data_IF_327704651822
#
_entry.id   IF_327704651822
#
_cell.length_a   1.000
_cell.length_b   1.000
_cell.length_c   1.000
_cell.angle_alpha   90.00
_cell.angle_beta   90.00
_cell.angle_gamma   90.00
#
_symmetry.space_group_name_H-M   'P 1'
#
loop_
_entity.id
_entity.type
_entity.pdbx_description
1 polymer ?
#
# COMPACT_ATOMS: atom_id res chain seq x y z
N UNK A 1 -2.62 29.12 -11.13
CA UNK A 1 -3.53 29.48 -12.11
C UNK A 1 -4.30 28.18 -12.68
N UNK A 2 -5.11 27.46 -12.29
CA UNK A 2 -5.24 25.79 -12.66
C UNK A 2 -5.32 25.47 -13.61
N UNK A 3 -4.41 24.58 -13.77
CA UNK A 3 -3.62 24.10 -15.54
C UNK A 3 -4.64 23.00 -16.12
N UNK A 4 -4.98 23.43 -17.34
CA UNK A 4 -5.74 22.78 -18.05
C UNK A 4 -4.90 20.94 -18.05
N UNK A 5 -5.76 19.62 -17.52
CA UNK A 5 -4.91 18.75 -17.01
C UNK A 5 -5.25 18.05 -18.68
N UNK A 6 -5.81 18.40 -20.12
CA UNK A 6 -5.97 18.20 -21.33
C UNK A 6 -4.49 18.46 -22.26
N UNK A 7 -4.23 19.19 -21.27
CA UNK A 7 -2.91 20.09 -21.77
C UNK A 7 -1.68 20.12 -21.04
N UNK A 8 -1.65 19.37 -20.16
CA UNK A 8 -0.57 19.62 -19.10
C UNK A 8 -0.22 18.47 -18.82
N UNK A 9 1.12 18.05 -18.18
CA UNK A 9 0.98 16.35 -17.76
C UNK A 9 0.92 16.57 -16.22
N UNK A 10 0.64 15.41 -15.84
CA UNK A 10 0.16 15.16 -14.32
C UNK A 10 1.03 16.05 -13.47
N UNK A 11 2.52 15.60 -13.35
CA UNK A 11 3.54 16.52 -12.73
C UNK A 11 3.79 18.05 -13.01
N UNK A 12 3.31 18.46 -13.89
CA UNK A 12 3.31 20.04 -14.10
C UNK A 12 1.88 20.56 -13.64
N UNK A 13 0.31 20.27 -13.34
CA UNK A 13 -0.22 19.89 -12.32
C UNK A 13 0.32 20.20 -11.23
N UNK A 14 0.96 19.15 -10.68
CA UNK A 14 1.17 19.16 -9.28
C UNK A 14 1.85 20.11 -8.58
N UNK A 15 3.59 19.86 -9.67
CA UNK A 15 4.50 21.39 -9.68
C UNK A 15 3.56 22.76 -9.33
N UNK A 16 2.32 23.39 -10.12
CA UNK A 16 1.84 24.52 -9.91
C UNK A 16 0.98 24.32 -8.65
N UNK A 17 0.26 23.32 -8.09
CA UNK A 17 -0.20 22.95 -7.03
C UNK A 17 0.65 23.10 -5.63
N UNK A 18 1.81 22.58 -6.05
CA UNK A 18 2.46 22.40 -4.50
C UNK A 18 2.91 24.11 -4.23
N UNK A 19 3.04 24.70 -5.13
CA UNK A 19 3.22 26.73 -5.13
C UNK A 19 2.32 26.50 -3.78
N UNK A 20 1.07 26.38 -3.79
CA UNK A 20 0.00 27.26 -2.81
C UNK A 20 -1.15 26.35 -1.89
N UNK A 21 0.20 24.56 -1.37
CA UNK A 21 0.17 23.76 -0.36
C UNK A 21 -0.71 24.86 0.90
N UNK A 22 -1.37 23.96 1.45
CA UNK A 22 -0.79 24.36 3.36
C UNK A 22 -0.04 23.61 3.46
N UNK A 23 0.46 24.49 4.71
CA UNK A 23 1.52 23.40 5.58
C UNK A 23 0.95 22.22 6.55
N UNK A 24 1.52 21.26 6.94
CA UNK A 24 0.83 20.39 7.30
C UNK A 24 0.51 20.56 8.89
N UNK A 25 0.87 21.89 9.53
CA UNK A 25 0.69 22.73 10.91
C UNK A 25 -0.94 23.05 10.36
N UNK A 26 -1.19 23.34 9.69
CA UNK A 26 -2.48 24.55 8.54
C UNK A 26 -2.86 23.13 8.59
N UNK A 27 -2.58 21.89 8.16
CA UNK A 27 -3.81 20.49 7.93
C UNK A 27 -4.04 19.96 9.26
N UNK A 28 -2.83 20.11 9.80
CA UNK A 28 -3.34 19.63 11.66
C UNK A 28 -4.15 20.57 12.53
N UNK A 29 -4.48 21.68 12.83
CA UNK A 29 -5.35 22.74 13.05
C UNK A 29 -6.59 22.75 12.21
N UNK A 30 -6.90 22.61 11.11
CA UNK A 30 -7.84 21.93 10.84
C UNK A 30 -8.94 20.85 11.15
N UNK A 31 -7.74 20.09 10.98
CA UNK A 31 -8.27 18.08 11.65
C UNK A 31 -8.61 18.06 13.00
N UNK A 32 -7.88 19.13 13.45
CA UNK A 32 -8.22 19.35 15.79
C UNK A 32 -7.46 18.53 15.75
N UNK A 33 -6.24 18.51 15.65
CA UNK A 33 -4.80 17.99 16.14
C UNK A 33 -4.81 18.71 17.59
N UNK A 34 -4.58 17.60 18.24
CA UNK A 34 -3.19 18.10 19.44
C UNK A 34 -2.06 18.11 19.07
N UNK A 35 -1.24 19.44 19.55
CA UNK A 35 0.32 19.60 19.34
C UNK A 35 1.40 18.81 19.25
N UNK A 36 0.64 17.58 19.85
CA UNK A 36 1.79 16.43 20.41
C UNK A 36 1.21 15.01 19.35
N UNK A 37 0.25 15.71 18.83
CA UNK A 37 -0.19 14.20 17.73
C UNK A 37 -0.15 14.52 16.33
N UNK A 38 0.51 15.56 15.78
CA UNK A 38 1.72 16.04 14.77
C UNK A 38 2.89 15.73 14.99
N UNK A 39 3.76 15.27 14.16
CA UNK A 39 5.00 14.44 13.73
C UNK A 39 5.75 15.36 12.98
N UNK A 40 6.05 16.51 12.50
CA UNK A 40 6.19 17.06 11.60
C UNK A 40 7.61 16.55 10.50
N UNK A 41 7.36 16.45 9.46
CA UNK A 41 8.80 16.03 8.37
C UNK A 41 8.52 17.16 7.70
N UNK A 42 9.75 18.52 7.44
CA UNK A 42 9.30 19.38 7.39
C UNK A 42 8.57 20.30 7.17
N UNK A 43 7.66 20.93 6.08
CA UNK A 43 6.42 21.84 5.95
C UNK A 43 5.37 21.33 5.78
N UNK A 44 5.61 20.12 4.91
CA UNK A 44 4.33 19.79 4.05
C UNK A 44 3.79 18.58 4.31
N UNK A 45 4.73 17.91 5.17
CA UNK A 45 4.09 16.82 5.37
C UNK A 45 4.94 16.16 6.96
N UNK A 46 4.05 14.88 7.24
CA UNK A 46 4.03 15.04 8.68
C UNK A 46 3.32 13.44 8.82
N UNK A 47 3.83 13.19 10.06
CA UNK A 47 3.44 11.36 10.76
C UNK A 47 1.89 11.92 11.60
N UNK A 48 1.42 11.24 11.85
CA UNK A 48 0.43 11.34 12.70
C UNK A 48 0.19 10.44 13.88
N UNK A 49 0.59 10.95 15.18
CA UNK A 49 0.30 10.38 16.42
C UNK A 49 -0.53 8.90 16.77
N UNK A 50 -0.75 8.00 16.31
CA UNK A 50 -2.25 7.20 15.77
C UNK A 50 -2.66 6.84 17.52
N UNK A 51 -1.64 6.69 17.92
CA UNK A 51 -2.04 6.35 19.94
C UNK A 51 -2.59 7.51 20.13
N UNK A 52 -1.78 8.48 20.82
CA UNK A 52 -2.54 9.71 21.22
C UNK A 52 -4.01 10.13 20.45
N UNK A 53 -4.13 10.14 19.23
CA UNK A 53 -5.70 10.45 18.37
C UNK A 53 -6.40 9.26 18.99
N UNK A 54 -6.10 8.01 19.33
CA UNK A 54 -7.22 7.09 19.14
C UNK A 54 -7.45 6.91 20.80
N UNK A 55 -6.44 7.32 21.57
CA UNK A 55 -7.00 7.62 22.74
C UNK A 55 -7.43 8.36 23.08
N UNK A 56 -7.07 9.62 22.78
CA UNK A 56 -7.93 10.99 22.91
C UNK A 56 -9.68 10.68 22.47
N UNK A 57 -9.79 10.28 21.10
CA UNK A 57 -10.92 10.03 20.47
C UNK A 57 -11.73 8.65 20.27
N UNK A 58 -11.36 8.28 21.57
CA UNK A 58 -11.62 6.74 21.95
C UNK A 58 -13.38 6.38 21.72
N UNK A 59 -14.40 7.30 22.36
CA UNK A 59 -15.48 7.61 22.52
C UNK A 59 -16.47 8.13 21.52
N UNK A 60 -15.09 8.88 20.71
CA UNK A 60 -16.11 9.46 19.30
C UNK A 60 -16.22 8.52 18.44
N UNK A 61 -17.87 8.25 17.87
CA UNK A 61 -18.33 7.41 16.99
C UNK A 61 -17.45 7.71 15.86
N UNK A 62 -17.09 6.34 14.73
CA UNK A 62 -16.58 6.23 13.80
C UNK A 62 -17.47 7.10 12.82
N UNK A 63 -16.68 7.96 11.85
CA UNK A 63 -17.32 8.57 10.63
C UNK A 63 -17.59 7.39 9.14
N UNK A 64 -18.05 7.66 8.58
CA UNK A 64 -18.51 7.15 7.11
C UNK A 64 -17.10 6.54 6.59
N UNK A 65 -17.19 4.65 6.15
CA UNK A 65 -16.02 4.24 5.42
C UNK A 65 -16.34 3.69 4.24
N UNK A 66 -16.15 4.27 3.27
CA UNK A 66 -16.38 4.55 1.92
C UNK A 66 -14.95 3.68 1.12
N UNK A 67 -14.96 2.70 0.69
CA UNK A 67 -14.08 1.95 -0.44
C UNK A 67 -14.45 2.66 -1.83
N UNK A 68 -13.05 2.81 -2.25
CA UNK A 68 -13.09 2.84 -3.74
C UNK A 68 -12.48 1.68 -4.54
N UNK A 69 -12.99 1.05 -5.22
CA UNK A 69 -12.21 -0.47 -6.03
C UNK A 69 -13.26 -0.16 -7.57
N UNK A 70 -12.66 -1.14 -8.37
CA UNK A 70 -12.80 -0.92 -10.22
C UNK A 70 -13.43 -2.37 -10.48
N UNK A 71 -13.56 -2.54 -11.35
CA UNK A 71 -13.64 -3.17 -11.89
C UNK A 71 -12.37 -4.08 -12.90
N UNK A 72 -12.29 -5.14 -13.36
CA UNK A 72 -11.34 -6.23 -13.65
C UNK A 72 -10.28 -5.06 -14.53
N UNK A 73 -9.07 -4.96 -14.16
CA UNK A 73 -8.34 -4.09 -14.97
C UNK A 73 -7.87 -4.05 -16.31
N UNK A 74 -7.84 -3.29 -16.98
CA UNK A 74 -7.20 -3.26 -18.21
C UNK A 74 -6.02 -2.34 -18.65
N UNK A 75 -5.54 -3.18 -19.75
CA UNK A 75 -4.41 -2.09 -20.02
C UNK A 75 -4.64 -0.19 -20.35
N UNK A 76 -6.01 0.01 -20.63
CA UNK A 76 -6.27 1.58 -20.06
C UNK A 76 -5.88 1.62 -18.71
N UNK A 77 -6.09 1.43 -17.76
CA UNK A 77 -6.18 1.65 -16.32
C UNK A 77 -7.61 2.44 -16.41
N UNK A 78 -8.29 2.21 -15.05
CA UNK A 78 -9.69 2.82 -14.68
C UNK A 78 -9.74 4.19 -14.17
N UNK A 79 -8.48 4.71 -13.82
CA UNK A 79 -8.30 5.57 -12.88
C UNK A 79 -9.51 5.63 -11.41
N UNK A 80 -8.73 4.90 -10.98
CA UNK A 80 -9.83 4.17 -9.21
C UNK A 80 -9.09 5.03 -8.38
N UNK A 81 -7.58 5.41 -8.21
CA UNK A 81 -6.99 6.59 -7.57
C UNK A 81 -7.36 8.03 -8.04
N UNK A 82 -7.25 8.14 -9.00
CA UNK A 82 -8.14 9.48 -9.64
C UNK A 82 -9.59 9.33 -9.12
N UNK A 83 -10.52 8.75 -8.85
CA UNK A 83 -11.78 8.87 -8.71
C UNK A 83 -11.55 8.80 -6.69
N UNK A 84 -10.64 7.97 -6.06
CA UNK A 84 -10.76 8.14 -4.95
C UNK A 84 -10.04 9.85 -4.28
N UNK A 85 -9.25 10.79 -5.19
CA UNK A 85 -8.82 11.83 -4.67
C UNK A 85 -10.04 12.89 -5.40
N UNK A 86 -10.59 12.77 -6.11
CA UNK A 86 -11.44 13.25 -7.01
C UNK A 86 -12.88 13.48 -6.03
N UNK A 87 -13.62 12.14 -5.03
CA UNK A 87 -14.27 11.93 -3.76
C UNK A 87 -13.88 12.55 -2.69
N UNK A 88 -12.57 12.53 -2.33
CA UNK A 88 -12.05 13.61 -1.16
C UNK A 88 -12.17 14.99 -1.76
N UNK A 89 -11.67 15.14 -2.65
CA UNK A 89 -12.06 17.11 -3.23
C UNK A 89 -13.87 17.38 -3.01
N UNK A 90 -14.32 16.30 -3.83
CA UNK A 90 -15.75 16.69 -4.05
C UNK A 90 -16.70 16.37 -2.73
N UNK A 91 -16.08 16.21 -1.86
CA UNK A 91 -16.98 15.93 -0.77
C UNK A 91 -16.27 17.29 0.43
N UNK A 92 -15.07 17.70 -0.13
CA UNK A 92 -14.33 18.76 0.98
C UNK A 92 -15.53 20.04 0.32
N UNK A 93 -15.25 20.59 -1.19
CA UNK A 93 -16.27 20.89 -1.85
C UNK A 93 -18.03 20.98 -1.13
N UNK A 94 -18.71 20.08 -0.99
CA UNK A 94 -19.49 19.91 0.11
C UNK A 94 -19.83 20.13 1.69
N UNK A 95 -18.55 21.10 1.97
CA UNK A 95 -18.15 21.20 3.08
C UNK A 95 -18.70 19.69 4.12
N UNK A 96 -18.15 18.69 3.65
CA UNK A 96 -17.93 17.45 4.49
C UNK A 96 -16.72 17.25 5.17
N UNK A 97 -16.78 16.87 6.05
CA UNK A 97 -15.16 16.85 6.72
C UNK A 97 -14.43 15.51 6.08
N UNK A 98 -13.55 15.09 5.47
CA UNK A 98 -13.62 14.12 4.74
C UNK A 98 -11.65 13.61 4.90
N UNK A 99 -11.11 12.46 4.81
CA UNK A 99 -9.74 12.17 5.31
C UNK A 99 -9.63 11.10 3.65
N UNK A 100 -9.17 11.05 3.42
CA UNK A 100 -8.47 10.32 1.84
C UNK A 100 -7.37 9.27 2.71
N UNK A 101 -7.55 7.70 2.25
CA UNK A 101 -6.71 6.75 3.34
C UNK A 101 -6.29 5.63 1.39
N UNK A 102 -5.10 6.46 1.12
CA UNK A 102 -4.05 5.71 0.21
C UNK A 102 -2.67 4.76 0.62
N UNK A 103 -2.41 3.88 -0.11
CA UNK A 103 -1.24 3.04 -0.02
C UNK A 103 0.02 3.70 -0.67
N UNK A 104 0.93 4.30 0.03
CA UNK A 104 2.48 4.29 -0.46
C UNK A 104 2.95 3.43 -1.44
N UNK A 105 3.22 4.16 -2.97
CA UNK A 105 3.27 3.73 -4.13
C UNK A 105 5.14 3.29 -3.84
N UNK A 106 5.70 1.98 -3.96
CA UNK A 106 7.04 1.80 -4.33
C UNK A 106 7.89 2.70 -4.88
N UNK A 107 8.72 3.42 -4.70
CA UNK A 107 9.81 4.15 -5.63
C UNK A 107 10.29 3.35 -6.68
N UNK A 108 10.70 2.13 -6.46
CA UNK A 108 11.22 1.03 -7.87
C UNK A 108 10.40 1.70 -9.32
N UNK A 109 9.15 1.22 -9.25
CA UNK A 109 8.56 1.60 -10.46
C UNK A 109 8.12 2.63 -11.04
N UNK A 110 8.37 3.55 -10.28
CA UNK A 110 8.85 4.88 -10.30
C UNK A 110 9.28 5.55 -11.37
N UNK A 111 11.09 5.00 -11.26
CA UNK A 111 12.01 4.86 -11.62
C UNK A 111 11.62 4.34 -13.36
N UNK A 112 10.56 3.69 -13.95
CA UNK A 112 10.68 2.80 -15.10
C UNK A 112 9.73 3.33 -15.90
N UNK A 113 8.25 2.67 -16.17
CA UNK A 113 7.37 3.00 -16.96
C UNK A 113 6.17 3.75 -16.45
N UNK A 114 5.58 2.76 -15.35
CA UNK A 114 5.15 3.58 -14.34
C UNK A 114 4.89 4.78 -13.96
N UNK A 115 4.06 5.51 -14.19
CA UNK A 115 3.81 7.09 -13.64
C UNK A 115 3.12 7.03 -11.72
N UNK A 116 2.81 8.07 -11.65
CA UNK A 116 2.55 8.50 -9.82
C UNK A 116 1.38 7.61 -9.56
N UNK A 117 0.96 6.65 -8.56
CA UNK A 117 -0.20 6.44 -8.16
C UNK A 117 -1.11 7.19 -7.46
N UNK A 118 -0.70 8.72 -7.51
CA UNK A 118 -1.35 9.41 -6.17
C UNK A 118 -2.50 10.24 -7.57
N UNK A 119 -2.79 9.52 -7.94
CA UNK A 119 -4.26 10.17 -8.74
C UNK A 119 -3.56 10.63 -9.83
N UNK A 120 -4.56 11.35 -10.94
CA UNK A 120 -4.09 12.31 -12.05
C UNK A 120 -4.86 13.44 -12.35
N UNK A 121 -4.72 14.09 -13.64
CA UNK A 121 -5.18 15.82 -13.63
C UNK A 121 -5.33 16.50 -12.10
N UNK A 122 -6.65 16.48 -12.12
CA UNK A 122 -6.55 17.68 -11.33
C UNK A 122 -7.14 16.80 -9.99
N UNK A 123 -7.14 15.63 -10.21
CA UNK A 123 -7.56 15.37 -8.57
C UNK A 123 -6.17 14.12 -8.50
N UNK A 124 -5.32 14.67 -7.59
CA UNK A 124 -3.59 14.28 -7.28
C UNK A 124 -3.70 14.34 -5.41
N UNK A 125 -3.14 13.40 -4.85
CA UNK A 125 -2.39 13.82 -4.01
C UNK A 125 -0.42 14.12 -3.91
N UNK A 126 -0.78 15.19 -3.19
CA UNK A 126 0.97 16.02 -3.12
C UNK A 126 1.30 15.96 -1.56
N UNK A 127 2.65 16.51 -1.99
CA UNK A 127 3.69 17.02 -2.71
C UNK A 127 4.24 15.13 -3.70
N UNK A 128 4.35 15.81 -4.81
CA UNK A 128 4.05 14.46 -6.00
C UNK A 128 5.31 13.44 -5.57
N UNK A 129 6.52 14.26 -5.98
CA UNK A 129 8.18 13.81 -5.97
C UNK A 129 8.28 13.32 -3.97
N UNK A 130 8.14 13.83 -3.29
CA UNK A 130 8.00 12.81 -1.75
C UNK A 130 7.15 11.80 -1.72
N UNK A 131 5.16 11.85 -2.41
CA UNK A 131 4.90 10.39 -2.22
C UNK A 131 5.23 9.46 -3.23
N UNK A 132 6.59 9.98 -4.17
CA UNK A 132 6.71 8.66 -5.15
C UNK A 132 8.31 8.51 -5.09
N UNK A 133 9.03 8.63 -3.85
CA UNK A 133 10.22 8.89 -3.46
C UNK A 133 10.73 8.30 -1.87
N UNK A 134 9.72 7.78 -1.38
CA UNK A 134 10.08 7.34 -0.24
C UNK A 134 9.28 7.97 1.23
N UNK A 135 8.86 9.39 0.49
CA UNK A 135 7.65 10.01 1.95
C UNK A 135 8.83 10.80 3.44
N UNK A 136 8.44 9.86 4.04
CA UNK A 136 9.08 9.95 5.61
C UNK A 136 10.06 8.78 5.77
N UNK A 137 10.25 7.65 5.01
CA UNK A 137 10.95 6.51 4.78
C UNK A 137 10.72 5.19 5.57
N UNK A 138 8.83 5.11 5.80
CA UNK A 138 8.59 3.73 5.97
C UNK A 138 9.04 2.65 4.98
N UNK A 139 9.00 3.07 3.90
CA UNK A 139 9.65 1.50 3.05
C UNK A 139 10.71 1.07 3.44
N UNK A 140 11.84 2.19 4.13
CA UNK A 140 13.36 2.17 4.49
C UNK A 140 12.85 1.50 5.87
N UNK A 141 12.72 1.94 6.88
CA UNK A 141 12.13 0.79 7.76
C UNK A 141 11.69 -0.57 7.55
N UNK A 142 11.23 -0.78 6.78
CA UNK A 142 10.71 -2.04 6.41
C UNK A 142 12.01 -2.86 5.52
N UNK A 143 12.54 -2.53 4.75
CA UNK A 143 13.59 -2.73 4.43
C UNK A 143 14.49 -2.92 5.46
N UNK A 144 15.86 -2.22 6.42
CA UNK A 144 15.68 -2.29 7.25
C UNK A 144 15.32 -3.26 8.41
N UNK A 145 14.31 -3.44 8.72
CA UNK A 145 13.27 -4.42 9.32
C UNK A 145 13.57 -5.68 9.03
N UNK A 146 13.21 -6.32 7.18
CA UNK A 146 13.24 -7.75 6.71
C UNK A 146 14.41 -8.01 6.77
N UNK A 147 15.48 -6.99 6.17
CA UNK A 147 16.57 -7.62 6.10
C UNK A 147 17.71 -7.61 7.78
N UNK A 148 17.29 -7.23 8.18
CA UNK A 148 17.78 -7.52 9.62
C UNK A 148 17.69 -9.11 9.82
N UNK A 149 15.90 -9.51 9.56
CA UNK A 149 16.07 -10.86 9.51
C UNK A 149 16.82 -11.74 9.15
N UNK A 150 17.01 -11.66 7.98
CA UNK A 150 18.00 -12.31 7.02
C UNK A 150 19.38 -12.29 7.23
N UNK A 151 20.05 -11.12 8.06
CA UNK A 151 21.28 -10.92 8.88
C UNK A 151 21.36 -12.07 9.96
N UNK A 152 20.28 -12.11 10.91
CA UNK A 152 20.28 -12.87 11.97
C UNK A 152 20.17 -14.45 11.56
N UNK A 153 19.42 -14.83 10.63
CA UNK A 153 19.23 -15.90 9.99
C UNK A 153 20.22 -16.38 9.29
N UNK A 154 20.89 -15.75 8.92
CA UNK A 154 22.43 -16.43 7.78
C UNK A 154 23.53 -16.09 9.21
N UNK A 155 23.40 -15.31 10.07
CA UNK A 155 24.81 -15.20 11.31
C UNK A 155 24.19 -16.48 12.06
N UNK A 156 23.40 -16.91 12.10
CA UNK A 156 22.56 -18.07 12.99
C UNK A 156 23.08 -19.23 12.92
N UNK A 157 23.53 -19.37 10.97
CA UNK A 157 23.39 -20.44 10.27
C UNK A 157 25.43 -20.78 10.31
N UNK A 158 25.70 -19.51 10.33
CA UNK A 158 26.97 -19.43 10.38
C UNK A 158 27.78 -20.00 11.34
N UNK A 159 27.30 -19.10 12.55
CA UNK A 159 27.88 -20.10 13.99
C UNK A 159 27.33 -21.17 14.24
N UNK A 160 26.12 -22.17 13.79
CA UNK A 160 25.93 -23.23 13.86
C UNK A 160 27.45 -24.03 13.01
N UNK A 161 26.92 -23.58 12.01
CA UNK A 161 28.50 -24.20 11.06
C UNK A 161 29.93 -24.28 11.80
N UNK A 162 30.09 -23.07 12.61
CA UNK A 162 31.47 -22.70 12.78
C UNK A 162 31.73 -23.33 14.69
N UNK A 163 30.78 -23.71 15.44
CA UNK A 163 30.58 -24.47 16.72
C UNK A 163 29.78 -25.08 16.75
N UNK A 164 30.39 -26.13 18.34
CA UNK A 164 29.70 -27.18 18.80
C UNK A 164 28.33 -27.02 19.66
N UNK A 165 27.45 -27.77 19.86
CA UNK A 165 26.48 -27.46 20.42
C UNK A 165 26.72 -27.18 22.24
N UNK A 166 28.15 -27.41 22.54
CA UNK A 166 28.78 -26.93 23.79
C UNK A 166 28.93 -25.57 24.12
N UNK A 167 29.75 -25.34 22.69
CA UNK A 167 30.19 -23.22 22.63
C UNK A 167 29.05 -22.93 22.16
N UNK A 168 27.94 -23.31 21.39
CA UNK A 168 26.98 -22.73 21.45
C UNK A 168 26.15 -22.23 23.21
N UNK A 169 26.04 -23.27 23.41
CA UNK A 169 25.72 -23.35 24.83
C UNK A 169 26.39 -22.40 25.98
N UNK A 170 27.63 -22.05 25.92
CA UNK A 170 28.21 -21.32 26.78
C UNK A 170 27.62 -19.89 26.39
N UNK A 171 27.48 -19.92 25.39
CA UNK A 171 26.73 -18.62 24.75
C UNK A 171 24.94 -18.12 24.94
N UNK A 172 24.28 -18.92 25.57
CA UNK A 172 23.32 -19.10 25.96
C UNK A 172 22.36 -19.20 24.57
N UNK A 173 22.60 -20.15 24.01
CA UNK A 173 22.39 -19.87 22.13
C UNK A 173 21.96 -22.34 22.04
N UNK A 174 21.01 -22.48 21.20
CA UNK A 174 20.16 -23.48 21.44
C UNK A 174 20.48 -23.89 19.76
N UNK A 175 20.85 -24.60 19.48
CA UNK A 175 20.96 -25.22 17.77
C UNK A 175 19.67 -25.47 17.29
N UNK A 176 19.49 -24.38 16.09
CA UNK A 176 18.08 -24.53 15.09
C UNK A 176 18.18 -25.58 14.20
N UNK A 177 19.54 -26.10 14.18
CA UNK A 177 19.61 -27.30 12.93
C UNK A 177 19.18 -26.82 11.31
N UNK A 178 19.23 -25.40 11.16
CA UNK A 178 18.35 -25.03 9.94
C UNK A 178 18.85 -25.53 8.54
N UNK A 179 18.27 -26.23 7.55
CA UNK A 179 18.17 -26.37 6.64
C UNK A 179 18.80 -25.65 5.34
N UNK A 180 20.15 -25.34 4.95
CA UNK A 180 20.57 -24.57 4.16
C UNK A 180 20.13 -24.27 2.69
N UNK A 181 19.08 -25.15 2.18
CA UNK A 181 17.89 -25.26 0.91
C UNK A 181 16.38 -25.10 1.44
N UNK A 182 16.37 -24.81 2.58
CA UNK A 182 15.00 -24.67 2.78
C UNK A 182 14.57 -23.16 3.87
N UNK A 183 15.23 -22.20 3.27
CA UNK A 183 15.20 -21.07 3.29
C UNK A 183 13.88 -20.32 2.49
N UNK A 184 12.96 -19.98 3.52
CA UNK A 184 12.06 -18.96 2.72
C UNK A 184 12.19 -17.37 2.13
N UNK A 185 12.59 -16.92 3.64
CA UNK A 185 13.00 -14.96 3.51
C UNK A 185 14.45 -14.82 2.17
N UNK A 186 13.95 -14.19 1.39
CA UNK A 186 15.08 -13.34 0.77
C UNK A 186 15.52 -12.06 0.96
N UNK A 187 15.99 -11.39 0.31
CA UNK A 187 16.51 -9.93 0.97
C UNK A 187 15.53 -9.28 0.37
N UNK A 188 15.57 -8.08 0.46
CA UNK A 188 14.83 -6.89 -0.37
C UNK A 188 15.28 -5.66 -0.31
N UNK A 189 15.02 -4.93 -1.50
CA UNK A 189 15.30 -3.71 -1.99
C UNK A 189 14.39 -3.01 -2.68
N UNK A 190 14.41 -1.69 -2.90
CA UNK A 190 12.61 -0.83 -3.66
C UNK A 190 13.56 -0.45 -4.75
N UNK A 191 13.82 -1.31 -5.73
CA UNK A 191 14.34 -1.22 -7.17
C UNK A 191 13.86 -2.11 -7.79
N UNK A 192 13.45 -2.24 -8.99
CA UNK A 192 13.42 -2.74 -10.14
C UNK A 192 14.50 -3.41 -10.62
N UNK A 193 15.18 -5.09 -10.10
CA UNK A 193 16.59 -5.13 -10.27
C UNK A 193 16.19 -6.70 -10.60
N UNK A 194 16.05 -7.22 -12.10
CA UNK A 194 15.74 -8.75 -12.43
C UNK A 194 17.02 -9.46 -12.02
N UNK A 195 18.43 -9.10 -12.11
CA UNK A 195 19.44 -9.50 -11.86
C UNK A 195 19.92 -10.38 -10.60
N UNK A 196 19.04 -9.63 -9.54
CA UNK A 196 18.77 -9.86 -8.21
C UNK A 196 18.11 -11.02 -7.79
N UNK A 197 17.35 -11.57 -8.64
CA UNK A 197 15.98 -12.61 -8.52
C UNK A 197 16.87 -13.93 -7.66
N UNK A 198 17.81 -14.23 -8.70
CA UNK A 198 18.76 -15.49 -8.23
C UNK A 198 19.85 -15.32 -8.15
N UNK A 199 20.35 -15.41 -6.52
CA UNK A 199 21.55 -15.24 -6.37
C UNK A 199 22.62 -16.27 -5.29
N UNK A 200 23.80 -16.20 -5.10
CA UNK A 200 24.56 -17.49 -4.22
C UNK A 200 24.84 -16.65 -3.37
N UNK A 201 25.02 -16.61 -1.91
CA UNK A 201 25.61 -15.20 -0.82
C UNK A 201 26.63 -16.57 -0.19
N UNK A 202 26.95 -16.03 0.60
CA UNK A 202 27.97 -16.94 1.46
C UNK A 202 29.53 -17.59 1.00
N UNK A 203 29.65 -17.06 -0.12
CA UNK A 203 30.65 -16.95 -1.07
C UNK A 203 32.29 -16.68 -0.21
N UNK A 204 33.40 -18.17 -0.02
CA UNK A 204 34.62 -17.43 0.28
C UNK A 204 35.25 -18.12 2.13
N UNK A 205 35.27 -18.35 2.77
CA UNK A 205 36.49 -18.99 4.04
C UNK A 205 34.79 -18.55 5.05
N UNK A 206 35.52 -19.68 6.21
CA UNK A 206 34.34 -19.90 7.98
C UNK A 206 33.84 -18.77 7.87
N UNK A 207 34.60 -17.37 7.60
CA UNK A 207 33.87 -15.88 7.94
C UNK A 207 32.89 -15.25 7.37
N UNK A 208 32.92 -16.18 6.19
CA UNK A 208 32.00 -14.90 5.40
C UNK A 208 30.67 -15.49 5.18
N UNK A 209 30.31 -16.53 5.63
CA UNK A 209 28.83 -16.94 6.42
C UNK A 209 28.80 -18.85 5.31
N UNK A 210 27.69 -18.79 5.00
CA UNK A 210 27.33 -20.44 4.70
C UNK A 210 27.03 -20.47 3.42
N UNK A 211 27.57 -20.90 2.31
CA UNK A 211 27.06 -21.17 0.78
C UNK A 211 25.79 -21.31 0.74
N UNK A 212 24.83 -20.59 -0.44
CA UNK A 212 23.52 -21.37 -0.76
C UNK A 212 22.81 -20.19 -1.70
N UNK A 213 21.87 -20.59 -2.20
CA UNK A 213 21.01 -20.57 -3.01
C UNK A 213 20.42 -19.19 -2.17
N UNK A 214 19.95 -17.46 -3.20
CA UNK A 214 19.25 -16.77 -2.47
C UNK A 214 18.35 -15.81 -3.16
N UNK A 215 17.64 -14.83 -3.14
CA UNK A 215 17.12 -14.21 -3.63
C UNK A 215 17.22 -12.54 -3.27
N UNK A 216 16.43 -11.57 -3.97
CA UNK A 216 15.94 -10.32 -3.59
C UNK A 216 14.51 -10.23 -4.35
N UNK A 217 13.63 -9.67 -3.67
CA UNK A 217 12.55 -9.42 -4.01
C UNK A 217 12.23 -7.67 -3.62
N UNK A 218 11.05 -6.95 -4.61
CA UNK A 218 11.14 -5.82 -4.02
C UNK A 218 10.25 -5.38 -2.49
N UNK A 219 10.82 -4.01 -2.02
CA UNK A 219 10.36 -3.88 -0.78
C UNK A 219 9.28 -4.02 -0.42
N UNK A 220 8.16 -3.58 -1.02
CA UNK A 220 6.74 -3.80 -0.74
C UNK A 220 6.18 -5.31 -0.91
N UNK A 221 6.60 -5.66 -1.25
CA UNK A 221 6.24 -7.38 -1.46
C UNK A 221 6.61 -8.35 0.24
N UNK A 222 7.97 -7.55 0.89
CA UNK A 222 8.05 -8.07 2.32
C UNK A 222 6.36 -8.06 3.19
N UNK A 223 6.65 -9.66 3.16
CA UNK A 223 5.56 -9.48 4.62
C UNK A 223 5.61 -8.72 5.80
N UNK A 224 6.12 -8.31 6.06
CA UNK A 224 6.43 -6.63 7.11
C UNK A 224 5.50 -5.73 6.51
N UNK A 225 5.57 -5.38 5.05
CA UNK A 225 4.80 -4.17 4.49
C UNK A 225 3.09 -4.79 4.67
N UNK A 226 2.97 -6.27 4.58
CA UNK A 226 1.46 -6.70 4.73
C UNK A 226 1.30 -6.90 6.36
N UNK A 227 1.65 -7.04 6.93
CA UNK A 227 1.45 -6.78 8.83
C UNK A 227 1.54 -5.18 9.21
N UNK A 228 2.25 -4.58 8.75
CA UNK A 228 1.99 -3.12 8.40
C UNK A 228 0.56 -2.65 8.41
N UNK A 229 0.03 -3.67 6.94
CA UNK A 229 -0.99 -2.88 6.54
C UNK A 229 -2.11 -3.40 7.37
N UNK A 230 -1.74 -4.53 8.05
CA UNK A 230 -3.27 -5.54 8.85
C UNK A 230 -2.51 -4.86 10.81
N UNK A 231 -2.04 -4.25 11.27
CA UNK A 231 -1.57 -4.49 12.66
C UNK A 231 -2.62 -3.10 12.75
N UNK A 232 -3.07 -3.75 14.52
CA UNK A 232 -3.97 -2.55 14.79
C UNK A 232 -2.93 -1.63 15.86
N UNK A 233 -2.00 -2.24 16.78
CA UNK A 233 -0.96 -1.28 17.19
C UNK A 233 0.32 -2.22 16.99
N UNK A 234 1.66 -1.62 17.89
CA UNK A 234 2.69 -1.93 17.80
C UNK A 234 2.86 -3.31 18.17
N UNK A 235 2.12 -3.28 19.20
CA UNK A 235 2.07 -4.94 20.24
C UNK A 235 1.83 -5.73 19.01
N UNK A 236 0.64 -5.67 18.41
CA UNK A 236 -0.01 -6.79 17.47
C UNK A 236 1.04 -6.83 16.37
N UNK A 237 1.64 -5.34 15.79
CA UNK A 237 2.68 -6.05 15.11
C UNK A 237 3.91 -6.58 15.23
N UNK A 238 4.82 -6.58 16.21
CA UNK A 238 5.52 -7.18 17.51
C UNK A 238 4.91 -8.66 17.12
N UNK A 239 3.77 -8.98 17.36
CA UNK A 239 3.33 -10.21 17.56
C UNK A 239 2.83 -10.97 16.18
N UNK A 240 2.95 -10.79 15.31
CA UNK A 240 2.56 -10.86 13.74
C UNK A 240 4.45 -11.22 13.56
N UNK A 241 5.38 -9.77 13.66
CA UNK A 241 6.30 -10.28 13.39
C UNK A 241 7.18 -11.06 13.82
N UNK A 242 7.15 -11.68 15.30
CA UNK A 242 7.54 -12.54 15.71
C UNK A 242 7.04 -14.14 14.68
N UNK A 243 6.13 -14.45 14.73
CA UNK A 243 5.16 -15.10 13.66
C UNK A 243 5.74 -15.78 12.54
N UNK A 244 6.99 -14.98 11.88
CA UNK A 244 7.31 -15.03 10.27
C UNK A 244 8.32 -16.12 10.28
N UNK A 245 7.84 -16.60 9.47
CA UNK A 245 8.87 -18.40 9.18
C UNK A 245 9.60 -17.77 8.45
N UNK A 246 11.06 -17.93 8.49
CA UNK A 246 12.41 -17.38 8.00
C UNK A 246 12.50 -18.65 7.17
N UNK A 247 12.76 -19.83 8.19
CA UNK A 247 13.59 -21.05 7.24
C UNK A 247 12.19 -22.28 8.00
N UNK A 248 13.10 -23.33 7.79
CA UNK A 248 13.00 -24.80 8.02
C UNK A 248 14.29 -25.65 8.90
N UNK A 249 13.79 -26.51 9.39
CA UNK A 249 15.28 -27.08 10.05
C UNK A 249 15.33 -28.38 9.55
N UNK A 250 16.21 -29.37 9.77
CA UNK A 250 16.38 -30.75 8.99
C UNK A 250 15.14 -31.44 9.60
N UNK A 251 14.94 -31.57 10.21
CA UNK A 251 13.34 -32.28 10.59
C UNK A 251 11.99 -31.67 10.20
N UNK A 252 11.98 -30.36 9.22
CA UNK A 252 10.60 -30.03 8.47
C UNK A 252 10.02 -28.87 10.00
N UNK A 253 10.54 -28.85 10.64
CA UNK A 253 9.76 -27.91 11.60
C UNK A 253 9.97 -26.38 10.99
N UNK A 254 9.08 -25.24 11.38
CA UNK A 254 9.29 -24.48 10.94
C UNK A 254 9.92 -23.42 12.19
N UNK A 255 10.93 -22.31 11.54
CA UNK A 255 11.46 -21.78 12.50
C UNK A 255 11.12 -20.69 12.12
N UNK A 256 10.80 -19.15 13.00
CA UNK A 256 10.35 -18.22 13.31
C UNK A 256 11.33 -16.86 13.38
N UNK A 257 11.29 -15.58 13.28
CA UNK A 257 11.72 -14.48 13.55
C UNK A 257 12.10 -14.49 15.41
N UNK A 258 11.08 -15.17 15.99
CA UNK A 258 11.23 -15.32 17.42
C UNK A 258 11.73 -16.40 18.02
N UNK A 259 12.28 -17.79 17.19
CA UNK A 259 13.40 -18.51 17.47
C UNK A 259 14.81 -17.91 17.70
N UNK A 260 14.91 -16.92 16.08
CA UNK A 260 16.26 -16.20 16.45
C UNK A 260 16.01 -14.91 17.20
N UNK A 261 15.60 -14.93 17.55
CA UNK A 261 14.91 -13.62 18.93
C UNK A 261 15.54 -12.53 18.06
N UNK A 262 15.09 -12.08 16.90
CA UNK A 262 15.29 -10.58 15.99
C UNK A 262 13.93 -10.26 15.77
N UNK A 263 12.57 -10.28 16.77
CA UNK A 263 11.49 -10.15 16.28
C UNK A 263 11.39 -8.59 16.85
N UNK A 264 11.84 -8.39 18.07
CA UNK A 264 12.30 -6.86 18.83
C UNK A 264 12.73 -6.14 18.40
N UNK A 265 14.13 -6.45 17.89
CA UNK A 265 14.67 -5.53 17.22
C UNK A 265 14.31 -4.84 15.66
N UNK A 266 13.50 -5.50 14.77
CA UNK A 266 12.63 -5.66 13.78
C UNK A 266 11.50 -4.70 13.75
N UNK A 267 10.63 -4.70 15.12
CA UNK A 267 9.89 -3.87 15.78
C UNK A 267 10.55 -2.84 15.59
N UNK A 268 11.60 -2.34 16.16
CA UNK A 268 12.16 -1.49 16.43
C UNK A 268 12.21 -0.48 15.40
N UNK A 269 12.62 -1.19 14.60
CA UNK A 269 12.68 -0.05 13.20
C UNK A 269 11.52 0.21 12.63
N UNK A 270 10.53 -0.42 12.97
CA UNK A 270 8.78 0.22 12.58
C UNK A 270 8.11 0.92 13.52
N UNK A 271 8.63 1.44 14.82
CA UNK A 271 8.70 2.13 15.64
C UNK A 271 7.92 3.57 14.93
N UNK A 272 8.65 4.49 14.01
CA UNK A 272 7.59 5.70 13.50
C UNK A 272 7.28 5.32 12.48
N UNK A 273 7.37 4.05 11.60
CA UNK A 273 6.89 3.84 10.34
C UNK A 273 5.58 3.44 10.50
N UNK A 274 5.35 3.23 11.61
CA UNK A 274 3.90 2.56 12.23
C UNK A 274 2.68 3.92 12.22
N UNK A 275 3.00 4.99 12.14
CA UNK A 275 2.06 6.25 12.27
C UNK A 275 1.92 6.41 10.30
N UNK A 276 0.88 6.93 10.74
CA UNK A 276 0.38 7.49 8.75
C UNK A 276 0.87 8.51 8.90
N UNK A 277 1.21 8.76 7.44
CA UNK A 277 1.36 9.98 6.55
C UNK A 277 0.48 10.96 6.33
N UNK A 278 1.00 12.15 6.78
CA UNK A 278 -0.35 12.85 6.34
C UNK A 278 0.21 13.88 5.71
N UNK A 279 -0.45 14.19 4.27
CA UNK A 279 -0.58 14.79 2.86
C UNK A 279 -1.65 15.57 2.59
N UNK A 280 -1.69 15.88 1.48
CA UNK A 280 -3.43 16.61 0.85
C UNK A 280 -3.22 16.68 -0.32
N UNK A 281 -4.56 16.51 -0.91
CA UNK A 281 -4.85 16.62 -2.10
C UNK A 281 -4.72 18.34 -2.79
N UNK A 282 -4.91 18.35 -3.85
CA UNK A 282 -4.52 19.33 -4.81
C UNK A 282 -5.42 20.99 -4.41
N UNK A 283 -6.32 20.38 -3.98
CA UNK A 283 -7.26 21.59 -2.82
C UNK A 283 -7.33 21.47 -1.50
N UNK A 284 -6.30 20.72 -1.05
CA UNK A 284 -6.03 21.42 0.93
C UNK A 284 -6.55 20.49 1.06
N UNK A 285 -7.62 19.32 0.52
CA UNK A 285 -7.87 18.01 2.00
C UNK A 285 -6.86 16.97 2.23
N UNK A 286 -7.50 16.98 3.31
CA UNK A 286 -6.37 16.00 4.11
C UNK A 286 -6.25 14.41 3.36
N UNK A 287 -5.18 13.61 2.97
CA UNK A 287 -4.79 12.47 2.75
C UNK A 287 -3.78 11.97 3.40
N UNK A 288 -4.05 10.35 4.25
CA UNK A 288 -3.17 9.89 4.56
C UNK A 288 -2.25 8.54 3.79
N UNK A 289 -0.92 8.76 3.94
CA UNK A 289 -0.75 7.65 2.88
C UNK A 289 0.34 6.75 3.62
N UNK A 290 -0.07 5.32 4.26
CA UNK A 290 0.17 4.42 4.39
C UNK A 290 0.46 3.42 4.24
N UNK A 291 1.16 2.33 4.48
CA UNK A 291 1.40 0.92 3.88
C UNK A 291 1.22 0.87 2.53
N UNK A 292 1.76 -0.11 1.91
CA UNK A 292 1.62 -0.44 0.65
C UNK A 292 1.92 -1.65 0.04
N UNK A 293 1.31 -2.67 0.29
CA UNK A 293 1.99 -4.22 -0.09
C UNK A 293 1.01 -4.67 -1.06
N UNK A 294 1.22 -5.73 -2.18
CA UNK A 294 0.77 -6.13 -3.44
C UNK A 294 -0.51 -6.49 -2.72
N UNK A 295 -1.10 -6.63 -4.48
CA UNK A 295 -2.88 -7.08 -3.90
C UNK A 295 -3.09 -8.27 -4.81
N UNK A 296 -1.62 -9.40 -5.29
CA UNK A 296 -1.69 -10.46 -5.24
C UNK A 296 -1.77 -11.33 -4.14
N UNK A 297 -0.38 -11.20 -3.91
CA UNK A 297 0.38 -12.00 -2.88
C UNK A 297 -0.08 -11.38 -1.35
N UNK A 298 -0.30 -10.61 -1.19
CA UNK A 298 -0.79 -9.70 0.14
C UNK A 298 -2.13 -9.46 -0.13
N UNK A 299 -2.74 -8.16 1.14
CA UNK A 299 -4.02 -7.48 1.04
C UNK A 299 -4.52 -6.34 0.05
N UNK A 300 -3.05 -5.78 -0.49
CA UNK A 300 -3.41 -4.53 -1.39
C UNK A 300 -4.13 -3.25 -1.03
N UNK A 301 -4.18 -3.23 0.26
CA UNK A 301 -4.79 -1.82 1.27
C UNK A 301 -3.71 -1.03 1.80
N UNK A 302 -4.25 0.02 1.84
CA UNK A 302 -3.50 1.30 3.03
C UNK A 302 -3.92 1.02 4.46
N UNK A 303 -2.77 1.09 4.85
CA UNK A 303 -3.27 0.67 7.37
C UNK A 303 -4.17 0.93 7.43
N UNK A 304 -4.63 -0.39 8.34
CA UNK A 304 -5.74 -0.59 9.53
C UNK A 304 -5.62 0.93 10.36
N UNK A 305 -4.59 1.44 10.68
CA UNK A 305 -4.22 2.13 11.87
C UNK A 305 -4.33 3.77 10.87
N UNK A 306 -4.11 3.95 9.34
CA UNK A 306 -4.66 5.10 9.14
C UNK A 306 -5.81 5.15 9.19
N UNK A 307 -6.57 4.35 8.42
CA UNK A 307 -8.01 4.43 8.39
C UNK A 307 -8.73 4.72 9.80
N UNK A 308 -8.07 3.76 10.64
CA UNK A 308 -8.96 4.53 11.96
C UNK A 308 -9.05 5.61 12.97
N UNK A 309 -7.11 6.61 12.88
CA UNK A 309 -7.40 7.44 12.93
C UNK A 309 -8.19 8.45 11.86
N UNK A 310 -8.46 8.38 10.32
CA UNK A 310 -9.64 9.13 9.48
C UNK A 310 -10.56 9.02 9.93
N UNK A 311 -11.35 7.86 10.67
CA UNK A 311 -12.49 7.46 11.23
C UNK A 311 -13.09 8.10 12.42
N UNK A 312 -12.07 8.04 13.24
CA UNK A 312 -11.65 9.34 14.56
C UNK A 312 -11.62 10.94 13.89
N UNK A 313 -11.69 11.20 13.17
CA UNK A 313 -10.44 12.57 12.77
C UNK A 313 -12.04 13.39 11.98
N UNK A 314 -12.40 12.35 10.67
CA UNK A 314 -13.58 12.55 10.03
C UNK A 314 -14.63 11.98 10.08
N UNK A 315 -15.82 12.90 9.09
CA UNK A 315 -16.95 12.31 9.32
C UNK A 315 -16.89 11.52 7.85
N UNK A 316 -16.03 11.48 7.00
CA UNK A 316 -15.76 10.48 5.98
C UNK A 316 -14.53 10.01 5.52
N UNK A 317 -13.86 8.75 5.90
CA UNK A 317 -13.09 8.02 4.93
C UNK A 317 -13.10 7.99 3.70
N UNK A 318 -12.21 7.79 3.05
CA UNK A 318 -12.21 7.53 1.55
C UNK A 318 -11.15 6.04 1.48
N UNK A 319 -11.05 5.47 1.07
CA UNK A 319 -9.98 4.35 0.91
C UNK A 319 -9.99 3.79 -0.26
N UNK A 320 -9.35 2.95 -0.37
CA UNK A 320 -9.51 2.59 -1.97
C UNK A 320 -8.29 0.74 -2.09
N UNK A 321 -8.92 -0.05 -2.70
CA UNK A 321 -8.56 -1.33 -2.81
C UNK A 321 -7.90 -1.45 -4.04
N UNK A 322 -6.38 -2.04 -4.09
CA UNK A 322 -5.83 -2.48 -5.06
C UNK A 322 -6.66 -3.81 -6.27
N UNK A 323 -5.95 -3.26 -7.43
CA UNK A 323 -6.99 -4.28 -8.68
C UNK A 323 -8.40 -4.19 -8.99
N UNK A 324 -9.19 -4.72 -9.26
CA UNK A 324 -10.71 -4.52 -9.33
C UNK A 324 -11.43 -5.34 -8.07
N UNK A 325 -12.58 -5.61 -8.09
CA UNK A 325 -13.50 -5.81 -6.83
C UNK A 325 -13.28 -7.46 -6.85
N UNK A 326 -13.01 -7.84 -7.42
CA UNK A 326 -12.97 -9.42 -7.42
C UNK A 326 -11.53 -9.74 -6.63
N UNK A 327 -10.34 -9.24 -6.45
CA UNK A 327 -9.49 -9.01 -5.52
C UNK A 327 -9.06 -8.16 -4.36
N UNK A 328 -9.16 -6.89 -4.83
CA UNK A 328 -8.72 -6.19 -4.17
C UNK A 328 -9.70 -5.48 -2.68
N UNK A 329 -11.16 -5.69 -3.18
CA UNK A 329 -12.42 -5.01 -2.08
C UNK A 329 -12.51 -6.64 -1.58
N UNK A 330 -12.87 -7.83 -2.32
CA UNK A 330 -12.76 -9.05 -1.97
C UNK A 330 -11.81 -9.05 -0.37
N UNK A 331 -10.46 -8.98 -0.40
CA UNK A 331 -9.25 -9.04 0.92
C UNK A 331 -10.22 -7.86 1.54
N UNK A 332 -9.86 -6.98 0.91
CA UNK A 332 -10.58 -5.51 1.73
C UNK A 332 -11.84 -5.95 2.98
N UNK A 333 -12.50 -6.66 2.68
CA UNK A 333 -14.02 -7.12 3.35
C UNK A 333 -13.39 -8.00 3.76
N UNK A 334 -12.87 -9.57 3.50
CA UNK A 334 -12.95 -10.58 4.43
C UNK A 334 -11.34 -10.32 5.02
N UNK A 335 -10.83 -9.93 4.79
CA UNK A 335 -9.81 -9.92 5.52
C UNK A 335 -9.59 -8.67 6.35
N UNK A 336 -9.43 -6.91 5.57
CA UNK A 336 -9.13 -5.89 6.46
C UNK A 336 -10.47 -5.64 7.28
N UNK A 337 -11.50 -5.49 6.74
CA UNK A 337 -12.95 -5.63 8.00
C UNK A 337 -12.61 -6.39 8.63
N UNK A 338 -12.32 -7.47 8.59
CA UNK A 338 -12.29 -8.43 9.49
C UNK A 338 -11.27 -8.40 10.71
N UNK A 339 -10.18 -8.10 10.54
CA UNK A 339 -8.99 -7.74 11.13
C UNK A 339 -8.79 -6.17 12.07
N UNK A 340 -9.73 -5.37 11.76
CA UNK A 340 -9.92 -3.67 12.25
C UNK A 340 -11.27 -3.76 12.50
N UNK A 341 -12.29 -4.77 12.50
CA UNK A 341 -13.70 -4.89 12.72
C UNK A 341 -14.75 -3.22 12.28
N UNK A 342 -13.95 -3.18 11.58
CA UNK A 342 -14.37 -1.76 10.59
C UNK A 342 -15.52 -2.09 9.69
N UNK A 343 -16.49 -1.07 9.32
CA UNK A 343 -17.82 -1.61 8.59
C UNK A 343 -17.62 -0.75 7.33
N UNK A 344 -17.66 -0.63 6.08
CA UNK A 344 -17.78 -0.02 5.02
C UNK A 344 -19.06 0.22 5.00
N UNK A 345 -19.40 1.71 4.51
CA UNK A 345 -21.10 2.26 4.52
C UNK A 345 -21.25 1.73 2.73
N UNK A 346 -20.30 2.31 2.10
CA UNK A 346 -20.49 2.20 1.02
C UNK A 346 -19.42 1.74 -0.11
N UNK A 347 -19.51 0.97 -1.30
CA UNK A 347 -18.49 1.07 -1.80
C UNK A 347 -18.52 1.63 -3.81
N UNK A 348 -17.41 2.17 -3.65
CA UNK A 348 -17.60 3.12 -5.27
C UNK A 348 -16.98 1.91 -6.32
N UNK A 349 -17.73 1.85 -7.21
CA UNK A 349 -16.96 0.45 -8.53
C UNK A 349 -16.94 1.71 -9.77
N UNK A 350 -15.24 1.85 -9.35
CA UNK A 350 -15.18 2.45 -11.37
C UNK A 350 -14.85 2.04 -12.12
N UNK A 351 -15.34 2.63 -13.43
CA UNK A 351 -15.43 1.97 -14.62
C UNK A 351 -15.10 3.12 -15.86
N UNK A 352 -14.47 2.53 -16.77
CA UNK A 352 -14.68 3.35 -18.14
C UNK A 352 -15.18 3.19 -19.11
N UNK A 353 -15.68 4.03 -20.40
CA UNK A 353 -16.24 3.40 -21.21
C UNK A 353 -15.15 2.97 -22.11
N UNK A 354 -14.08 3.44 -22.48
CA UNK A 354 -13.07 2.30 -22.98
C UNK A 354 -12.91 1.30 -22.34
N UNK A 355 -12.95 0.79 -20.89
CA UNK A 355 -12.38 -0.24 -20.67
C UNK A 355 -14.11 -1.44 -20.42
N UNK A 356 -14.89 -0.97 -20.75
CA UNK A 356 -16.26 -1.53 -20.79
C UNK A 356 -15.77 -2.02 -22.20
N UNK A 357 -15.79 -1.21 -23.09
CA UNK A 357 -15.66 -1.58 -24.23
C UNK A 357 -14.45 -3.16 -24.64
N UNK A 358 -13.16 -2.63 -24.07
CA UNK A 358 -12.19 -3.96 -24.25
C UNK A 358 -13.06 -5.06 -23.57
N UNK A 359 -13.41 -5.22 -22.34
CA UNK A 359 -14.22 -6.40 -21.71
C UNK A 359 -15.28 -7.15 -22.87
N UNK A 360 -15.85 -6.25 -23.70
CA UNK A 360 -16.72 -6.22 -24.74
C UNK A 360 -16.36 -6.87 -26.06
N UNK A 361 -15.18 -6.94 -26.12
CA UNK A 361 -14.77 -7.65 -27.03
C UNK A 361 -13.46 -6.76 -28.00
N UNK A 362 -13.37 -5.32 -27.77
CA UNK A 362 -12.58 -4.27 -28.24
C UNK A 362 -11.12 -5.11 -28.59
N UNK A 363 -10.39 -4.96 -29.48
CA UNK A 363 -8.88 -5.10 -29.33
C UNK A 363 -8.45 -4.86 -28.17
N UNK A 364 -7.45 -5.72 -27.81
CA UNK A 364 -6.37 -5.29 -26.87
C UNK A 364 -5.75 -4.72 -26.31
N UNK A 365 -5.53 -3.14 -26.05
CA UNK A 365 -4.63 -2.44 -26.21
C UNK A 365 -3.46 -3.03 -25.79
N UNK A 366 -2.37 -2.57 -26.38
CA UNK A 366 -0.74 -3.34 -25.94
C UNK A 366 -0.05 -2.01 -25.66
N UNK A 367 1.00 -1.80 -24.37
CA UNK A 367 1.19 -1.02 -23.59
C UNK A 367 2.70 -0.81 -24.73
N UNK A 368 2.89 0.68 -25.06
CA UNK A 368 3.96 0.91 -26.01
C UNK A 368 3.89 0.91 -27.36
N UNK A 369 2.28 0.27 -27.79
CA UNK A 369 1.80 0.59 -28.76
C UNK A 369 0.33 1.76 -29.19
N UNK A 370 0.52 2.48 -30.41
CA UNK A 370 -0.69 2.78 -30.46
C UNK A 370 -2.35 2.73 -30.42
N UNK A 371 -2.98 3.36 -29.59
CA UNK A 371 -4.37 2.68 -28.94
C UNK A 371 -5.24 2.64 -30.23
N UNK A 372 -5.91 1.50 -30.48
CA UNK A 372 -6.65 0.79 -31.70
C UNK A 372 -7.64 1.99 -31.83
N UNK A 373 -8.05 2.01 -33.10
CA UNK A 373 -8.47 3.19 -33.62
C UNK A 373 -9.97 2.72 -33.35
N UNK A 374 -10.53 2.05 -32.72
CA UNK A 374 -12.22 1.58 -32.56
C UNK A 374 -12.38 1.85 -30.90
N UNK A 375 -11.36 2.44 -30.12
CA UNK A 375 -11.67 3.51 -28.90
C UNK A 375 -12.26 4.47 -28.65
N UNK A 376 -11.85 5.10 -30.22
CA UNK A 376 -12.14 6.63 -30.46
C UNK A 376 -13.38 6.42 -31.33
N UNK A 377 -14.15 5.65 -31.40
CA UNK A 377 -15.24 5.73 -31.92
C UNK A 377 -16.27 5.12 -31.33
N UNK A 378 -17.53 5.07 -31.75
CA UNK A 378 -18.84 4.74 -30.38
C UNK A 378 -19.40 3.37 -31.21
N UNK A 379 -19.16 2.71 -29.79
CA UNK A 379 -19.58 1.11 -30.02
C UNK A 379 -20.60 1.03 -28.65
N UNK A 380 -21.86 1.08 -28.53
CA UNK A 380 -22.49 0.96 -27.56
C UNK A 380 -22.63 -0.75 -27.26
N UNK A 381 -22.32 -2.01 -28.45
CA UNK A 381 -22.39 -2.88 -28.49
C UNK A 381 -21.55 -3.90 -27.38
N UNK A 382 -20.22 -3.18 -27.55
CA UNK A 382 -19.02 -3.88 -26.69
C UNK A 382 -19.09 -2.57 -25.35
N UNK A 383 -20.16 -1.78 -25.17
CA UNK A 383 -19.96 -1.25 -23.70
C UNK A 383 -20.61 -2.03 -23.13
N UNK A 384 -22.68 -2.61 -23.66
CA UNK A 384 -23.25 -3.47 -22.94
C UNK A 384 -23.08 -4.75 -22.70
N UNK A 385 -22.01 -5.80 -23.66
CA UNK A 385 -21.46 -6.54 -23.68
C UNK A 385 -20.15 -6.53 -22.22
N UNK A 386 -19.50 -5.77 -22.38
CA UNK A 386 -18.50 -5.19 -21.04
C UNK A 386 -19.38 -5.33 -19.89
N UNK A 387 -20.53 -4.76 -20.14
CA UNK A 387 -21.30 -4.17 -18.77
C UNK A 387 -21.51 -5.73 -17.79
N UNK A 388 -21.36 -6.89 -18.77
CA UNK A 388 -21.32 -8.03 -17.38
C UNK A 388 -20.27 -8.31 -16.49
N UNK A 389 -19.49 -7.51 -17.24
CA UNK A 389 -17.67 -7.35 -16.06
C UNK A 389 -18.13 -6.40 -15.19
N UNK A 390 -18.94 -5.50 -15.20
CA UNK A 390 -19.29 -4.53 -14.57
C UNK A 390 -20.68 -4.52 -13.35
N UNK A 391 -21.23 -6.10 -14.23
CA UNK A 391 -22.57 -6.41 -13.01
C UNK A 391 -22.08 -7.27 -11.86
N UNK A 392 -21.02 -8.24 -12.53
CA UNK A 392 -20.32 -9.12 -11.49
C UNK A 392 -19.84 -8.65 -10.69
N UNK A 393 -19.24 -7.05 -10.42
CA UNK A 393 -18.85 -6.62 -9.61
C UNK A 393 -19.24 -5.47 -8.48
N UNK A 394 -20.84 -5.33 -9.06
CA UNK A 394 -21.78 -4.54 -8.57
C UNK A 394 -22.33 -6.00 -7.64
N UNK A 395 -22.87 -6.95 -8.12
CA UNK A 395 -23.35 -8.12 -7.16
C UNK A 395 -22.19 -8.79 -6.35
N UNK A 396 -21.18 -8.47 -6.26
CA UNK A 396 -19.60 -9.14 -5.35
C UNK A 396 -19.81 -8.50 -3.91
N UNK A 397 -19.97 -7.08 -4.43
CA UNK A 397 -19.99 -5.53 -3.38
C UNK A 397 -21.46 -6.15 -3.00
N UNK A 398 -22.49 -6.27 -3.44
CA UNK A 398 -23.90 -6.96 -2.68
C UNK A 398 -23.87 -8.17 -1.71
N UNK A 399 -22.88 -8.73 -2.42
CA UNK A 399 -22.70 -10.09 -1.27
C UNK A 399 -22.17 -10.01 -0.41
N UNK A 400 -21.53 -8.73 -0.05
CA UNK A 400 -20.65 -8.61 1.11
C UNK A 400 -21.77 -7.01 2.13
N UNK A 401 -22.84 -7.16 1.39
CA UNK A 401 -23.99 -6.53 2.26
C UNK A 401 -23.50 -4.93 2.51
N UNK A 402 -22.56 -4.63 1.32
CA UNK A 402 -22.46 -3.49 1.17
C UNK A 402 -22.95 -2.54 -0.23
N UNK A 403 -23.32 -1.11 0.03
CA UNK A 403 -24.07 -0.60 -1.01
C UNK A 403 -23.21 -0.20 -2.14
N UNK A 404 -23.28 -1.15 -3.19
CA UNK A 404 -22.53 -0.41 -4.69
C UNK A 404 -23.12 0.91 -4.83
N UNK A 405 -21.72 1.94 -5.16
CA UNK A 405 -21.86 3.00 -6.50
C UNK A 405 -21.23 2.91 -7.66
N UNK A 406 -22.09 2.86 -8.58
CA UNK A 406 -20.93 3.09 -9.91
C UNK A 406 -20.42 4.54 -10.32
N UNK A 407 -19.00 4.61 -10.15
CA UNK A 407 -18.50 5.80 -10.64
C UNK A 407 -18.13 5.31 -12.41
N UNK A 408 -18.34 6.24 -13.47
CA UNK A 408 -17.80 6.51 -14.71
C UNK A 408 -17.08 7.53 -14.75
N UNK A 409 -15.45 7.04 -14.85
CA UNK A 409 -14.72 8.41 -15.17
C UNK A 409 -14.68 8.51 -16.49
N UNK A 410 -15.11 9.62 -16.82
CA UNK A 410 -15.05 10.30 -18.16
C UNK A 410 -14.19 10.64 -19.06
N UNK A 411 -13.90 10.19 -20.64
CA UNK A 411 -13.01 10.84 -21.19
C UNK A 411 -13.62 11.39 -22.18
N UNK A 412 -13.00 12.41 -22.75
CA UNK A 412 -13.57 13.28 -24.04
C UNK A 412 -14.12 12.71 -25.31
N UNK A 413 -13.23 11.53 -25.54
CA UNK A 413 -13.95 10.83 -26.61
C UNK A 413 -15.18 9.88 -26.73
N UNK A 414 -15.90 10.25 -24.80
CA UNK A 414 -16.82 9.07 -24.90
C UNK A 414 -18.32 10.12 -25.26
N UNK A 415 -19.05 9.51 -25.88
CA UNK A 415 -20.59 10.02 -26.43
C UNK A 415 -21.47 10.13 -25.39
N UNK A 416 -22.73 11.06 -25.37
CA UNK A 416 -23.30 11.63 -24.25
C UNK A 416 -24.28 10.24 -24.19
#
# INVERSE_FOLDING_TARGET
MVLDPTKHADWEIAEEAESRMKTVQELAEQLGLDKEELLPHGHYLGKLDYRKILDRLADKPDGKYIDVTAITPTPLGEGKSTCAMGLVQGLGKRNKSVIGTIRQPSGGPTMNIKGSAAGGGLAQCIPLTPFSLGMTGDINAIMNAHNLGMVALTSRMQHEANYTDEILAKRGLKRLDIHPKKIELGWIIDFCAQALRNITIGIGGKMDGVTMQSKFSIAVSSEIMAILAVANDLRDMRERIARIVVAYDRQDRPITTADLEVDGAMTAWMVDAINPNLMQTLEGQPVMVHAGPFANIAIGQSSIIADRVALKLADYNVTESGFGADIGFEKFWNLKCRYSKLKPNCAVIVATIRALKCHGGAPIPVPGKPMPAEYGQENVGWVEEGCKNLIHHIETVKKAGINPVVCINAFYTDTD
#
